data_IF_321299780074
#
_entry.id   IF_321299780074
#
_cell.length_a   1.000
_cell.length_b   1.000
_cell.length_c   1.000
_cell.angle_alpha   90.00
_cell.angle_beta   90.00
_cell.angle_gamma   90.00
#
_symmetry.space_group_name_H-M   'P 1'
#
loop_
_entity.id
_entity.type
_entity.pdbx_description
1 polymer ?
#
# COMPACT_ATOMS: atom_id res chain seq x y z
N UNK A 1 23.39 -1.36 -2.42
CA UNK A 1 22.51 -2.36 -3.01
C UNK A 1 21.34 -1.32 -3.86
N UNK A 2 21.34 -1.73 -5.10
CA UNK A 2 20.14 -0.56 -5.34
C UNK A 2 18.38 -0.50 -5.38
N UNK A 3 18.18 0.18 -4.10
CA UNK A 3 17.52 0.09 -3.58
C UNK A 3 15.76 0.67 -4.50
N UNK A 4 14.61 0.44 -4.70
CA UNK A 4 13.76 0.57 -5.79
C UNK A 4 13.03 1.97 -5.33
N UNK A 5 13.13 2.85 -4.06
CA UNK A 5 13.06 4.23 -3.95
C UNK A 5 14.39 5.00 -3.74
N UNK A 6 14.04 6.49 -3.63
CA UNK A 6 15.15 7.16 -3.06
C UNK A 6 15.46 7.11 -1.85
N UNK A 7 16.67 7.04 -1.41
CA UNK A 7 17.04 7.49 0.49
C UNK A 7 18.00 8.28 0.78
N UNK A 8 17.40 9.08 1.67
CA UNK A 8 18.51 10.11 2.58
C UNK A 8 19.37 9.51 3.14
N UNK A 9 21.06 9.83 3.47
CA UNK A 9 22.14 9.67 3.41
C UNK A 9 21.58 8.95 5.04
N UNK A 10 21.09 9.85 5.64
CA UNK A 10 20.96 9.47 7.37
C UNK A 10 20.68 8.33 7.67
N UNK A 11 19.65 7.33 6.81
CA UNK A 11 19.05 6.28 7.00
C UNK A 11 18.91 5.14 6.52
N UNK A 12 20.33 5.50 4.90
CA UNK A 12 20.43 4.18 3.81
C UNK A 12 20.98 3.05 4.72
N UNK A 13 22.03 3.19 5.54
CA UNK A 13 22.33 2.09 5.98
C UNK A 13 21.59 0.99 6.77
N UNK A 14 20.65 1.50 7.22
CA UNK A 14 19.46 0.73 7.96
C UNK A 14 18.69 0.38 6.58
N UNK A 15 17.90 1.26 5.85
CA UNK A 15 17.18 1.05 4.79
C UNK A 15 17.71 0.00 3.76
N UNK A 16 19.10 -0.24 3.43
CA UNK A 16 19.33 -1.43 2.79
C UNK A 16 19.49 -2.82 3.59
N UNK A 17 19.75 -3.11 5.24
CA UNK A 17 19.69 -3.91 6.11
C UNK A 17 18.40 -4.38 5.84
N UNK A 18 17.04 -3.12 6.15
CA UNK A 18 15.66 -3.91 5.59
C UNK A 18 15.42 -4.54 4.23
N UNK A 19 15.98 -3.57 3.58
CA UNK A 19 15.82 -3.88 2.30
C UNK A 19 16.13 -5.66 1.89
N UNK A 20 17.56 -5.75 2.12
CA UNK A 20 17.92 -7.11 1.97
C UNK A 20 17.20 -8.02 2.59
N UNK A 21 16.84 -7.94 3.55
CA UNK A 21 15.49 -8.56 4.41
C UNK A 21 14.32 -9.10 3.90
N UNK A 22 13.62 -7.90 3.02
CA UNK A 22 12.19 -7.92 2.60
C UNK A 22 12.64 -8.76 1.42
N UNK A 23 13.56 -7.86 0.31
CA UNK A 23 13.15 -8.23 -0.76
C UNK A 23 12.88 -9.72 -1.43
N UNK A 24 13.36 -10.79 -0.74
CA UNK A 24 12.90 -12.48 -0.99
C UNK A 24 11.75 -12.62 -0.45
N UNK A 25 11.08 -11.79 0.82
CA UNK A 25 9.83 -12.04 0.57
C UNK A 25 8.84 -10.98 -0.10
N UNK A 26 9.04 -9.99 -0.41
CA UNK A 26 8.33 -9.33 -1.50
C UNK A 26 8.21 -10.27 -3.15
N UNK A 27 9.29 -10.74 -3.27
CA UNK A 27 9.20 -11.29 -4.69
C UNK A 27 8.46 -12.48 -4.66
N UNK A 28 8.92 -13.47 -3.62
CA UNK A 28 7.74 -14.53 -3.22
C UNK A 28 6.73 -14.46 -2.85
N UNK A 29 6.34 -13.46 -2.15
CA UNK A 29 4.78 -12.55 -2.06
C UNK A 29 4.30 -12.32 -2.78
N UNK A 30 4.79 -12.03 -4.31
CA UNK A 30 3.64 -11.90 -5.02
C UNK A 30 3.98 -12.37 -6.39
N UNK A 31 4.89 -13.35 -6.60
CA UNK A 31 5.10 -13.89 -7.63
C UNK A 31 5.21 -15.81 -7.40
N UNK A 32 4.83 -15.99 -6.12
CA UNK A 32 4.41 -17.84 -5.62
C UNK A 32 3.06 -18.15 -6.14
N UNK A 33 1.99 -17.40 -5.67
CA UNK A 33 0.72 -17.68 -6.13
C UNK A 33 0.52 -17.65 -8.10
N UNK A 34 0.98 -16.98 -8.57
CA UNK A 34 0.84 -17.12 -10.55
C UNK A 34 1.82 -18.27 -10.69
N UNK A 35 2.70 -18.54 -10.18
CA UNK A 35 3.83 -19.97 -10.67
C UNK A 35 3.35 -20.97 -10.24
N UNK A 36 2.44 -21.22 -8.72
CA UNK A 36 1.95 -22.33 -8.54
C UNK A 36 0.60 -22.21 -9.43
N UNK A 37 -0.10 -21.23 -9.81
CA UNK A 37 -1.72 -21.44 -10.28
C UNK A 37 -0.85 -21.53 -11.76
N UNK A 38 0.01 -21.39 -12.08
CA UNK A 38 0.71 -21.64 -13.50
C UNK A 38 0.72 -23.18 -13.70
N UNK A 39 1.95 -24.02 -12.54
CA UNK A 39 2.16 -25.09 -12.74
C UNK A 39 1.05 -25.97 -12.83
N UNK A 40 -0.18 -25.76 -11.86
CA UNK A 40 -1.35 -26.57 -11.82
C UNK A 40 -2.45 -26.63 -12.94
N UNK A 41 -2.36 -25.54 -13.54
CA UNK A 41 -3.08 -25.24 -14.90
C UNK A 41 -2.24 -25.84 -15.89
N UNK A 42 -0.82 -26.29 -16.20
CA UNK A 42 0.16 -27.34 -17.08
C UNK A 42 0.03 -28.66 -16.77
N UNK A 43 -0.64 -29.24 -15.38
CA UNK A 43 -0.57 -30.31 -15.09
C UNK A 43 -1.72 -31.34 -14.77
N UNK A 44 -2.86 -30.14 -14.59
CA UNK A 44 -4.32 -31.07 -14.59
C UNK A 44 -4.91 -31.00 -15.66
N UNK A 45 -5.53 -32.22 -16.39
CA UNK A 45 -6.46 -32.72 -17.04
C UNK A 45 -7.65 -31.27 -17.42
N UNK A 46 -7.93 -31.08 -18.30
CA UNK A 46 -8.64 -29.58 -18.69
C UNK A 46 -10.24 -30.35 -18.96
N UNK A 47 -11.17 -29.43 -18.92
CA UNK A 47 -12.46 -29.86 -18.75
C UNK A 47 -13.12 -29.59 -20.20
N UNK A 48 -12.43 -28.89 -20.90
CA UNK A 48 -12.58 -27.90 -21.86
C UNK A 48 -11.69 -26.38 -22.34
N UNK A 49 -12.20 -26.07 -23.18
CA UNK A 49 -11.32 -24.63 -23.53
C UNK A 49 -12.37 -23.57 -22.25
N UNK A 50 -12.30 -23.11 -21.66
CA UNK A 50 -13.30 -22.61 -20.40
C UNK A 50 -12.42 -21.18 -20.57
N UNK A 51 -12.77 -20.00 -21.80
CA UNK A 51 -12.17 -18.54 -21.91
C UNK A 51 -11.92 -18.00 -20.15
N UNK A 52 -13.08 -17.84 -19.80
CA UNK A 52 -13.00 -17.31 -18.35
C UNK A 52 -12.24 -17.75 -17.34
N UNK A 53 -11.16 -19.04 -17.26
CA UNK A 53 -10.78 -19.75 -16.57
C UNK A 53 -9.21 -19.12 -16.77
N UNK A 54 -9.12 -19.00 -17.99
CA UNK A 54 -7.79 -18.05 -18.91
C UNK A 54 -7.96 -16.86 -18.71
N UNK A 55 -9.14 -15.87 -18.54
CA UNK A 55 -8.96 -14.54 -18.52
C UNK A 55 -8.72 -14.38 -16.86
N UNK A 56 -9.15 -15.34 -15.99
CA UNK A 56 -8.25 -15.12 -14.46
C UNK A 56 -7.56 -15.64 -14.07
N UNK A 57 -7.27 -16.68 -14.81
CA UNK A 57 -5.24 -16.69 -14.66
C UNK A 57 -4.34 -15.93 -15.12
N UNK A 58 -4.94 -14.84 -16.14
CA UNK A 58 -3.60 -14.22 -16.76
C UNK A 58 -4.22 -12.97 -16.32
N UNK A 59 -5.26 -12.15 -15.54
CA UNK A 59 -5.10 -10.80 -14.67
C UNK A 59 -4.61 -11.57 -13.69
N UNK A 60 -5.03 -12.49 -12.98
CA UNK A 60 -4.54 -12.69 -11.73
C UNK A 60 -2.98 -12.59 -11.79
N UNK A 61 -2.02 -13.22 -12.55
CA UNK A 61 -0.92 -12.62 -13.32
C UNK A 61 0.02 -11.78 -13.51
N UNK A 62 -1.07 -10.93 -14.10
CA UNK A 62 -0.44 -9.82 -14.90
C UNK A 62 -0.19 -8.76 -13.59
N UNK A 63 -1.55 -9.10 -12.87
CA UNK A 63 -1.34 -7.36 -12.02
C UNK A 63 -0.20 -7.56 -10.65
N UNK A 64 -0.20 -8.77 -10.25
CA UNK A 64 1.16 -8.86 -9.41
C UNK A 64 2.37 -8.42 -10.19
N UNK A 65 2.57 -8.70 -11.27
CA UNK A 65 3.44 -8.33 -12.27
C UNK A 65 4.28 -7.08 -12.43
N UNK A 66 2.49 -6.47 -12.66
CA UNK A 66 3.07 -5.27 -13.48
C UNK A 66 2.86 -4.44 -12.07
N UNK A 67 2.20 -4.79 -10.78
CA UNK A 67 2.30 -3.78 -9.87
C UNK A 67 3.68 -4.34 -9.14
N UNK A 68 4.82 -5.50 -9.17
CA UNK A 68 6.30 -5.19 -9.29
C UNK A 68 6.93 -5.02 -9.69
N UNK A 69 7.19 -4.64 -11.06
CA UNK A 69 7.93 -3.74 -12.00
C UNK A 69 7.50 -2.52 -12.44
N UNK A 70 6.36 -2.03 -12.32
CA UNK A 70 6.34 -0.36 -11.57
C UNK A 70 6.37 -0.33 -10.68
N UNK A 71 6.97 -0.88 -10.12
CA UNK A 71 7.04 -0.73 -8.18
C UNK A 71 6.23 0.30 -7.36
N UNK A 72 4.41 -0.37 -7.80
CA UNK A 72 2.98 -0.09 -6.80
C UNK A 72 3.24 -0.38 -5.69
N UNK A 73 4.39 -1.26 -5.10
CA UNK A 73 4.51 -1.72 -3.11
C UNK A 73 5.11 -0.29 -2.83
N UNK A 74 5.98 -0.08 -3.68
CA UNK A 74 6.60 2.06 -2.61
C UNK A 74 5.46 2.75 -2.66
N UNK A 75 4.56 3.03 -3.46
CA UNK A 75 3.78 4.35 -3.41
C UNK A 75 2.51 3.73 -2.64
N UNK A 76 2.15 2.30 -2.86
CA UNK A 76 0.46 1.73 -2.16
C UNK A 76 1.04 1.19 -1.14
N UNK A 77 1.62 1.52 0.36
CA UNK A 77 1.88 0.46 1.42
C UNK A 77 0.71 -0.46 1.84
N UNK A 78 -0.60 0.38 1.86
CA UNK A 78 -2.10 -0.55 2.02
C UNK A 78 -2.23 -1.24 1.21
N UNK A 79 -2.38 -1.58 0.05
CA UNK A 79 -2.71 -2.25 -0.61
C UNK A 79 -1.90 -3.94 -1.25
N UNK A 80 -0.87 -3.89 -0.59
CA UNK A 80 -0.08 -5.07 -0.99
C UNK A 80 -0.95 -6.75 -0.52
N UNK A 81 -1.44 -6.62 0.44
CA UNK A 81 -1.83 -7.71 1.29
C UNK A 81 -3.13 -7.86 0.36
N UNK A 82 -4.20 -7.36 -0.07
CA UNK A 82 -5.17 -6.55 -0.77
C UNK A 82 -5.06 -7.41 -2.10
N UNK A 83 -4.11 -6.82 -2.68
CA UNK A 83 -3.71 -7.31 -4.18
C UNK A 83 -3.61 -8.38 -4.14
N UNK A 84 -2.66 -9.30 -3.48
CA UNK A 84 -1.92 -10.62 -3.19
C UNK A 84 -3.57 -11.34 -2.54
N UNK A 85 -4.59 -11.01 -1.99
CA UNK A 85 -5.90 -12.07 -1.95
C UNK A 85 -6.68 -11.77 -3.01
N UNK A 86 -6.87 -10.48 -3.77
CA UNK A 86 -7.90 -10.66 -4.98
C UNK A 86 -7.32 -11.83 -6.10
N UNK A 87 -5.79 -11.42 -6.35
CA UNK A 87 -5.28 -12.11 -7.42
C UNK A 87 -4.95 -13.32 -6.80
N UNK A 88 -4.63 -13.54 -5.68
CA UNK A 88 -4.45 -15.24 -5.70
C UNK A 88 -6.38 -16.09 -5.72
N UNK A 89 -7.44 -15.02 -5.33
CA UNK A 89 -8.64 -15.44 -5.39
C UNK A 89 -8.84 -15.37 -6.98
N UNK A 90 -8.66 -14.96 -8.02
CA UNK A 90 -9.13 -15.07 -9.36
C UNK A 90 -8.22 -16.24 -10.09
N UNK A 91 -6.34 -16.54 -9.45
CA UNK A 91 -6.09 -17.71 -9.99
C UNK A 91 -6.79 -18.77 -9.16
N UNK A 92 -6.92 -18.92 -8.03
CA UNK A 92 -8.25 -20.25 -7.23
C UNK A 92 -9.52 -20.40 -8.14
N UNK A 93 -9.97 -19.13 -8.84
CA UNK A 93 -10.96 -19.25 -8.92
C UNK A 93 -10.81 -20.03 -11.06
N UNK A 94 -9.82 -18.99 -11.76
CA UNK A 94 -9.42 -19.64 -12.85
C UNK A 94 -9.13 -21.59 -12.69
N UNK A 95 -8.32 -21.63 -11.59
CA UNK A 95 -8.10 -22.91 -11.57
C UNK A 95 -9.16 -23.78 -11.74
N UNK A 96 -9.99 -23.65 -10.56
CA UNK A 96 -11.46 -24.44 -10.30
C UNK A 96 -12.18 -24.41 -11.55
N UNK A 97 -12.15 -23.52 -12.40
CA UNK A 97 -13.08 -23.34 -13.58
C UNK A 97 -12.85 -24.23 -14.66
N UNK A 98 -11.43 -24.10 -15.15
CA UNK A 98 -10.40 -25.37 -16.02
C UNK A 98 -11.03 -26.46 -15.81
N UNK A 99 -10.83 -26.87 -14.42
CA UNK A 99 -10.43 -28.16 -14.30
C UNK A 99 -11.70 -28.97 -14.26
N UNK A 100 -12.84 -27.94 -13.58
CA UNK A 100 -13.82 -28.50 -12.68
C UNK A 100 -13.96 -29.07 -11.20
N UNK A 101 -12.75 -29.29 -11.00
CA UNK A 101 -12.11 -29.53 -9.82
C UNK A 101 -11.44 -28.71 -8.45
N UNK A 102 -12.65 -28.39 -7.55
CA UNK A 102 -12.41 -27.82 -6.47
C UNK A 102 -11.14 -28.04 -5.63
N UNK A 103 -10.51 -29.52 -5.60
CA UNK A 103 -9.72 -29.49 -5.11
C UNK A 103 -8.28 -29.24 -5.66
N UNK A 104 -7.89 -29.20 -6.94
CA UNK A 104 -7.14 -28.62 -7.63
C UNK A 104 -6.59 -27.01 -7.24
N UNK A 105 -7.75 -25.80 -6.74
CA UNK A 105 -7.59 -25.06 -7.03
C UNK A 105 -6.84 -24.48 -5.21
N UNK A 106 -6.79 -25.65 -4.47
CA UNK A 106 -6.23 -25.86 -2.94
C UNK A 106 -4.54 -25.48 -2.91
N UNK A 107 -3.62 -25.78 -3.66
CA UNK A 107 -2.60 -25.54 -3.97
C UNK A 107 -2.39 -23.93 -4.41
N UNK A 108 -2.80 -23.07 -5.22
CA UNK A 108 -3.22 -21.60 -5.27
C UNK A 108 -3.64 -20.87 -4.12
N UNK A 109 -4.82 -21.28 -3.39
CA UNK A 109 -5.45 -20.95 -2.02
C UNK A 109 -4.21 -21.03 -1.03
N UNK A 110 -3.57 -22.23 -0.89
CA UNK A 110 -2.39 -22.24 -0.07
C UNK A 110 -1.07 -21.23 -0.27
N UNK A 111 -0.55 -20.98 -1.45
CA UNK A 111 0.17 -20.20 -2.09
C UNK A 111 -0.25 -18.75 -2.06
N UNK A 112 -1.60 -18.40 -2.33
CA UNK A 112 -2.06 -17.24 -1.57
C UNK A 112 -1.86 -16.91 -0.17
N UNK A 113 -1.80 -17.71 0.47
CA UNK A 113 -2.44 -17.78 2.22
C UNK A 113 -0.60 -17.37 2.65
N UNK A 114 0.72 -18.07 1.91
CA UNK A 114 1.38 -17.95 2.07
C UNK A 114 2.20 -16.85 1.85
N UNK A 115 1.66 -16.43 1.07
CA UNK A 115 2.24 -15.34 -0.35
C UNK A 115 1.57 -14.00 1.07
N UNK A 116 0.40 -13.64 1.35
CA UNK A 116 -0.28 -12.92 2.17
C UNK A 116 0.55 -13.07 3.35
N UNK A 117 1.56 -13.97 4.50
CA UNK A 117 1.93 -13.75 5.53
C UNK A 117 3.12 -13.29 4.79
N UNK A 118 4.15 -13.92 4.24
CA UNK A 118 5.59 -13.30 3.75
C UNK A 118 4.96 -11.94 3.39
N UNK A 119 4.57 -11.01 2.58
CA UNK A 119 4.29 -9.99 2.11
C UNK A 119 3.58 -9.03 3.26
N UNK A 120 3.17 -9.89 4.55
CA UNK A 120 2.05 -8.95 5.74
C UNK A 120 3.51 -8.62 6.84
N UNK A 121 4.81 -9.71 6.50
CA UNK A 121 5.98 -10.01 7.35
C UNK A 121 7.01 -8.82 6.53
N UNK A 122 6.91 -8.89 5.33
CA UNK A 122 7.89 -7.88 4.28
C UNK A 122 7.64 -6.06 4.90
N UNK A 123 6.19 -5.64 4.65
CA UNK A 123 5.57 -4.60 5.13
C UNK A 123 5.65 -4.41 6.66
N UNK A 124 5.47 -4.94 7.47
CA UNK A 124 6.10 -5.08 8.41
C UNK A 124 7.35 -4.32 8.88
N UNK A 125 8.58 -4.99 8.73
CA UNK A 125 9.56 -4.70 8.54
C UNK A 125 10.23 -3.77 7.84
N UNK A 126 9.49 -3.28 6.78
CA UNK A 126 9.59 -2.12 5.65
C UNK A 126 9.50 -0.81 6.18
N UNK A 127 8.15 -1.01 6.59
CA UNK A 127 7.48 -0.14 6.96
C UNK A 127 7.51 0.19 8.36
N UNK A 128 8.35 -0.38 9.20
CA UNK A 128 8.41 0.01 10.58
C UNK A 128 8.97 1.89 10.71
N UNK A 129 7.84 2.18 11.33
CA UNK A 129 7.44 3.88 11.58
C UNK A 129 8.65 3.58 13.13
N UNK A 130 8.95 2.98 13.87
CA UNK A 130 9.26 3.39 15.56
C UNK A 130 10.70 4.05 14.80
N UNK A 131 11.18 5.05 15.83
CA UNK A 131 12.39 5.96 15.58
C UNK A 131 12.66 6.73 13.90
N UNK A 132 10.89 6.79 13.30
CA UNK A 132 10.68 7.55 12.18
C UNK A 132 11.72 7.35 11.03
N UNK A 133 12.59 6.62 10.54
CA UNK A 133 13.28 6.04 10.11
C UNK A 133 12.78 6.56 8.52
N UNK A 134 11.75 5.74 8.54
CA UNK A 134 11.03 5.58 7.11
C UNK A 134 10.56 6.84 6.59
N UNK A 135 11.00 8.33 7.37
CA UNK A 135 10.42 9.49 6.93
C UNK A 135 11.66 9.90 6.11
N UNK A 136 12.93 9.29 6.05
CA UNK A 136 13.89 9.80 4.89
C UNK A 136 14.19 8.64 3.84
N UNK A 137 13.02 8.12 2.93
CA UNK A 137 13.28 7.23 2.18
C UNK A 137 12.16 7.22 1.06
N UNK A 138 11.16 8.32 0.70
CA UNK A 138 10.11 8.21 -0.21
C UNK A 138 9.41 6.86 -0.41
N UNK A 139 9.76 6.22 0.22
CA UNK A 139 8.45 5.03 0.35
C UNK A 139 6.96 5.74 0.45
N UNK A 140 6.08 4.93 0.26
CA UNK A 140 4.62 5.57 0.78
C UNK A 140 4.47 5.26 2.06
N UNK A 141 3.99 6.45 3.52
CA UNK A 141 3.71 6.41 4.39
C UNK A 141 2.05 6.43 4.56
N UNK A 142 1.26 5.70 5.31
CA UNK A 142 0.28 6.03 5.05
C UNK A 142 -0.77 6.39 7.03
N UNK A 143 -1.12 7.26 7.24
CA UNK A 143 -1.50 7.39 8.74
C UNK A 143 -2.43 6.20 8.75
N UNK A 144 -2.75 6.15 10.35
CA UNK A 144 -4.11 5.09 11.00
C UNK A 144 -5.39 5.70 10.31
N UNK A 145 -6.12 4.93 9.49
CA UNK A 145 -8.02 5.23 9.82
C UNK A 145 -8.79 5.68 10.70
N UNK A 146 -9.18 6.82 10.43
CA UNK A 146 -9.87 7.18 11.75
C UNK A 146 -11.61 7.43 11.24
N UNK A 147 -12.38 6.89 11.82
CA UNK A 147 -14.17 6.89 11.40
C UNK A 147 -14.53 8.31 12.11
N UNK A 148 -15.30 8.93 10.99
CA UNK A 148 -15.85 9.87 11.45
C UNK A 148 -17.46 10.22 10.33
N UNK A 149 -18.47 11.07 10.07
CA UNK A 149 -19.38 10.92 9.75
C UNK A 149 -19.14 11.75 8.69
N UNK A 150 -19.66 11.43 7.41
CA UNK A 150 -20.40 11.99 6.30
C UNK A 150 -21.65 13.04 6.56
N UNK A 151 -21.31 14.18 5.48
CA UNK A 151 -22.44 15.33 5.33
C UNK A 151 -24.00 14.44 5.39
N UNK A 152 -23.92 13.59 4.73
CA UNK A 152 -25.34 12.55 4.91
C UNK A 152 -25.37 11.48 6.43
N UNK A 153 -24.57 11.53 7.32
CA UNK A 153 -24.49 10.94 8.71
C UNK A 153 -24.05 9.40 8.97
N UNK A 154 -23.63 9.10 7.13
CA UNK A 154 -22.72 7.51 7.46
C UNK A 154 -21.39 7.83 7.84
N UNK A 155 -21.60 6.41 8.14
CA UNK A 155 -19.93 6.07 8.83
C UNK A 155 -19.31 5.66 7.48
N UNK A 156 -17.68 6.55 7.95
CA UNK A 156 -16.78 6.50 6.04
C UNK A 156 -15.64 7.17 6.93
N UNK A 157 -14.59 5.92 6.25
CA UNK A 157 -13.25 6.02 6.94
C UNK A 157 -12.02 7.26 6.28
N UNK A 158 -11.45 8.21 7.27
CA UNK A 158 -10.77 9.02 7.00
C UNK A 158 -9.16 8.99 6.65
N UNK A 159 -8.58 9.14 5.87
CA UNK A 159 -7.04 8.69 6.26
C UNK A 159 -6.19 9.67 5.25
N UNK A 160 -4.64 9.79 5.23
CA UNK A 160 -4.00 10.08 4.63
C UNK A 160 -2.78 9.51 4.43
N UNK A 161 -2.22 9.58 3.09
CA UNK A 161 -0.89 9.18 2.68
C UNK A 161 0.30 10.05 2.28
N UNK A 162 1.39 10.21 2.52
CA UNK A 162 2.69 10.84 1.86
C UNK A 162 3.24 9.80 0.95
N UNK A 163 4.19 10.23 -0.21
CA UNK A 163 5.10 9.45 -0.41
C UNK A 163 7.20 10.08 -0.62
N UNK A 164 7.02 10.25 -1.81
CA UNK A 164 8.65 11.64 -1.75
C UNK A 164 7.68 12.76 -2.18
N UNK A 165 6.42 12.58 -3.10
CA UNK A 165 6.31 14.10 -4.20
C UNK A 165 5.24 14.62 -3.85
N UNK A 166 3.74 13.41 -3.07
CA UNK A 166 2.42 14.15 -2.54
C UNK A 166 1.90 13.76 -1.51
N UNK A 167 1.48 14.72 -0.85
CA UNK A 167 0.46 13.98 0.49
C UNK A 167 -0.79 14.22 -0.67
N UNK A 168 -1.76 13.09 -0.33
CA UNK A 168 -2.81 12.76 -0.40
C UNK A 168 -3.51 12.34 0.93
N UNK A 169 -5.28 12.75 0.56
CA UNK A 169 -6.19 12.79 1.44
C UNK A 169 -7.27 11.92 0.91
N UNK A 170 -7.75 10.86 1.84
CA UNK A 170 -8.66 9.92 1.59
C UNK A 170 -9.95 9.47 2.28
N UNK A 171 -11.46 9.43 1.50
CA UNK A 171 -13.00 9.01 2.59
C UNK A 171 -12.88 7.30 1.81
N UNK A 172 -13.09 6.62 2.54
CA UNK A 172 -13.84 5.44 2.01
C UNK A 172 -14.88 5.61 2.13
N UNK A 173 -16.15 5.38 1.04
CA UNK A 173 -17.61 5.67 1.17
C UNK A 173 -17.59 4.09 0.37
N UNK A 174 -17.70 3.14 1.61
CA UNK A 174 -17.69 1.93 1.52
C UNK A 174 -17.18 0.67 0.89
N UNK A 175 -17.17 -0.60 1.09
CA UNK A 175 -16.01 -1.69 0.35
C UNK A 175 -16.09 -1.65 -1.43
N UNK A 176 -17.08 -1.01 -1.94
CA UNK A 176 -17.32 -1.27 -3.00
C UNK A 176 -16.96 -0.17 -3.82
N UNK A 177 -16.64 0.86 -3.37
CA UNK A 177 -15.85 2.26 -3.79
C UNK A 177 -14.89 2.35 -3.59
N UNK A 178 -13.50 2.35 -5.04
CA UNK A 178 -12.38 2.65 -4.88
C UNK A 178 -12.22 3.85 -3.42
N UNK A 179 -10.82 4.07 -3.23
CA UNK A 179 -10.39 5.33 -2.28
C UNK A 179 -10.65 6.96 -3.09
N UNK A 180 -12.16 7.11 -2.80
CA UNK A 180 -11.92 8.86 -3.09
C UNK A 180 -11.74 9.88 -2.68
N UNK A 181 -10.45 10.29 -3.37
CA UNK A 181 -9.37 11.20 -3.03
C UNK A 181 -10.00 12.45 -2.65
N UNK A 182 -10.32 13.24 -1.41
CA UNK A 182 -10.60 13.93 -1.01
C UNK A 182 -9.88 15.50 -1.00
N UNK A 183 -8.58 15.28 -1.80
CA UNK A 183 -7.55 16.03 -2.86
C UNK A 183 -6.15 15.64 -2.50
N UNK A 184 -5.34 16.09 -3.27
CA UNK A 184 -3.73 16.20 -3.20
C UNK A 184 -2.85 17.42 -3.24
N UNK A 185 -1.84 16.90 -2.09
CA UNK A 185 -0.83 18.31 -2.17
C UNK A 185 0.34 18.02 -2.30
N UNK A 186 0.94 19.03 -3.78
CA UNK A 186 2.74 18.53 -3.69
C UNK A 186 3.51 18.95 -2.13
N UNK A 187 4.47 18.20 -1.94
CA UNK A 187 5.32 18.21 -0.48
C UNK A 187 6.18 19.39 -0.51
N UNK A 188 6.55 19.98 -1.67
CA UNK A 188 7.26 21.60 -2.02
C UNK A 188 6.60 22.27 -1.47
N UNK A 189 5.08 22.14 -1.53
CA UNK A 189 4.23 23.12 -1.21
C UNK A 189 3.95 23.42 0.12
N UNK A 190 4.22 22.45 0.95
CA UNK A 190 4.27 22.50 2.26
C UNK A 190 5.47 23.30 3.28
N UNK A 191 4.91 24.24 3.75
CA UNK A 191 6.10 24.98 4.51
C UNK A 191 6.10 24.55 5.96
N UNK A 192 4.42 23.99 6.99
CA UNK A 192 5.14 23.82 7.95
C UNK A 192 3.56 22.69 8.55
N UNK A 193 3.55 21.73 9.55
CA UNK A 193 2.75 20.59 9.96
C UNK A 193 2.71 20.77 11.53
N UNK A 194 1.39 20.94 12.13
CA UNK A 194 1.38 20.56 13.32
C UNK A 194 0.19 19.83 13.79
N UNK A 195 0.08 19.17 14.74
CA UNK A 195 -1.38 18.61 15.37
C UNK A 195 -2.55 19.76 16.05
N UNK A 196 -3.81 19.88 15.66
CA UNK A 196 -4.66 21.01 16.25
C UNK A 196 -5.84 20.28 16.72
N UNK A 197 -6.75 21.11 18.24
CA UNK A 197 -7.63 20.17 17.99
C UNK A 197 -8.75 21.13 16.93
N UNK A 198 -9.39 20.75 16.21
CA UNK A 198 -10.88 21.44 15.68
C UNK A 198 -11.98 21.06 16.06
N UNK A 199 -12.62 22.15 16.24
CA UNK A 199 -13.73 22.70 16.75
C UNK A 199 -14.86 22.10 15.89
N UNK A 200 -14.58 22.09 14.70
CA UNK A 200 -15.68 21.89 13.58
C UNK A 200 -16.12 20.39 13.37
N UNK A 201 -16.84 19.57 12.53
CA UNK A 201 -17.01 18.12 12.56
C UNK A 201 -16.30 17.94 11.74
N UNK A 202 -15.66 16.94 11.87
CA UNK A 202 -15.99 15.43 13.03
C UNK A 202 -15.32 15.71 14.28
N UNK A 203 -14.86 17.22 14.60
CA UNK A 203 -14.29 17.18 15.59
C UNK A 203 -12.78 16.32 16.19
N UNK A 204 -12.38 16.99 17.58
CA UNK A 204 -11.02 16.37 17.70
C UNK A 204 -9.51 16.73 17.19
N UNK A 205 -8.69 15.69 17.47
CA UNK A 205 -7.62 15.98 16.71
C UNK A 205 -7.23 15.74 15.45
N UNK A 206 -6.77 16.78 14.85
CA UNK A 206 -6.65 16.90 13.31
C UNK A 206 -4.71 17.17 13.09
N UNK A 207 -4.66 16.80 11.74
CA UNK A 207 -3.08 17.50 11.59
C UNK A 207 -3.25 18.35 10.14
N UNK A 208 -2.75 19.42 10.73
CA UNK A 208 -2.96 20.90 9.96
C UNK A 208 -1.87 21.13 9.27
N UNK A 209 -1.74 21.20 7.86
CA UNK A 209 -0.58 21.58 6.51
C UNK A 209 -0.90 22.66 6.07
N UNK A 210 0.39 23.53 6.65
CA UNK A 210 0.54 24.88 6.32
C UNK A 210 1.14 24.95 4.39
N UNK A 211 0.51 25.54 3.48
CA UNK A 211 0.97 25.86 2.36
C UNK A 211 1.88 27.23 2.04
N UNK A 212 2.37 26.77 1.29
CA UNK A 212 3.48 28.40 0.95
C UNK A 212 2.72 29.61 0.42
N UNK A 213 1.46 29.34 -0.21
CA UNK A 213 -0.01 30.40 -0.20
C UNK A 213 -0.44 31.07 1.09
N UNK A 214 0.07 30.13 2.04
CA UNK A 214 -1.07 30.55 3.73
C UNK A 214 -2.08 30.36 3.68
N UNK A 215 -2.57 28.65 3.35
CA UNK A 215 -3.90 28.55 3.36
C UNK A 215 -3.18 27.27 4.06
N UNK A 216 -3.91 27.11 5.17
CA UNK A 216 -3.57 26.07 5.86
C UNK A 216 -4.94 24.65 5.94
N UNK A 217 -4.87 23.57 5.94
CA UNK A 217 -5.52 22.31 5.39
C UNK A 217 -5.64 21.64 6.71
N UNK A 218 -6.78 21.14 6.65
CA UNK A 218 -7.35 20.07 8.56
C UNK A 218 -6.95 18.71 7.78
N UNK A 219 -6.57 17.88 8.31
CA UNK A 219 -6.24 16.60 7.69
C UNK A 219 -7.22 15.29 9.07
N UNK A 220 -7.74 14.78 8.26
CA UNK A 220 -8.62 13.97 9.65
C UNK A 220 -8.13 12.31 9.31
N UNK A 221 -7.02 11.92 10.49
CA UNK A 221 -6.53 11.15 10.04
C UNK A 221 -6.42 10.04 11.84
N UNK A 222 -6.27 9.18 11.59
CA UNK A 222 -5.77 8.17 12.88
C UNK A 222 -4.52 8.08 13.03
N UNK A 223 -4.11 8.49 14.66
CA UNK A 223 -3.02 8.74 15.19
C UNK A 223 -2.19 9.82 15.05
N UNK A 224 -2.98 11.07 14.41
CA UNK A 224 -2.52 12.33 14.21
C UNK A 224 -1.29 12.86 14.36
N UNK A 225 -0.73 12.94 15.45
CA UNK A 225 0.91 13.30 15.84
C UNK A 225 2.00 12.22 15.19
N UNK A 226 1.49 11.02 15.58
CA UNK A 226 2.57 9.47 14.68
C UNK A 226 2.54 10.55 13.48
N UNK A 227 1.52 10.33 12.68
CA UNK A 227 1.61 10.74 11.44
C UNK A 227 2.10 12.37 10.71
N UNK A 228 2.07 13.19 11.80
CA UNK A 228 2.39 14.68 11.36
C UNK A 228 3.94 14.51 11.93
N UNK A 229 4.45 13.93 12.78
CA UNK A 229 5.93 13.74 13.41
C UNK A 229 6.41 13.03 12.13
N UNK A 230 5.89 12.21 11.14
CA UNK A 230 6.50 11.47 9.98
C UNK A 230 6.71 12.41 9.26
N UNK A 231 5.37 13.19 8.72
CA UNK A 231 5.65 14.08 7.72
C UNK A 231 6.50 15.20 7.87
N UNK A 232 6.20 16.27 9.16
CA UNK A 232 7.17 17.01 9.35
C UNK A 232 8.46 16.69 9.41
N UNK A 233 9.15 15.23 10.16
CA UNK A 233 10.51 14.82 9.56
C UNK A 233 10.80 14.20 7.85
N UNK A 234 9.85 13.88 7.41
CA UNK A 234 10.00 13.91 5.92
C UNK A 234 10.42 15.56 5.03
N UNK A 235 9.38 16.31 5.09
CA UNK A 235 9.71 17.77 5.07
C UNK A 235 10.94 17.94 5.02
N UNK A 236 11.23 18.38 6.28
CA UNK A 236 12.39 18.95 6.70
C UNK A 236 13.54 18.05 5.96
N UNK A 237 13.83 16.49 5.75
CA UNK A 237 14.66 15.93 4.68
C UNK A 237 14.61 16.18 3.62
N UNK A 238 13.33 16.62 2.85
CA UNK A 238 13.38 16.68 1.56
C UNK A 238 13.51 18.19 1.40
N UNK A 239 14.11 18.99 1.97
CA UNK A 239 15.06 20.14 1.78
C UNK A 239 16.59 20.08 2.04
N UNK A 240 17.51 18.85 2.39
CA UNK A 240 18.21 18.61 2.23
C UNK A 240 18.58 18.17 0.94
N UNK A 241 19.97 18.10 0.30
CA UNK A 241 20.60 17.55 -0.87
C UNK A 241 20.82 16.16 -1.05
N UNK A 242 20.96 14.98 0.12
CA UNK A 242 21.52 13.99 0.60
C UNK A 242 21.13 12.52 -0.08
N UNK A 243 20.05 12.59 -0.84
CA UNK A 243 19.19 11.50 -1.50
C UNK A 243 19.27 11.28 -3.05
N UNK A 244 19.52 9.87 -2.96
CA UNK A 244 20.08 8.87 -4.08
C UNK A 244 18.51 7.93 -3.93
#
# INVERSE_FOLDING_TARGET
MRMPFRVHASVRPEFERRWARVRALVLLGFLAPPAVSLVVALIAPWSGVVVVGWVLLVIGGAVPVWFLVGRGYVHRPGWWAGLVAYTGAAQALGVGLLTRHVLLAVPAVVATAVAGVLVTKAKAVLLDEVGGAIAGTTIGVRSGSRQVRNATGHPVLAHADFDGELLRWHVVTGPSTPDVSGGELPLDRITDVWVAETPAAPGGEVVVVRTAAGHDLELVVGHPHDFAALLDRRLRLLREDDWS
#
